data_IF_309970359561
#
_entry.id   IF_309970359561
#
_cell.length_a   1.000
_cell.length_b   1.000
_cell.length_c   1.000
_cell.angle_alpha   90.00
_cell.angle_beta   90.00
_cell.angle_gamma   90.00
#
_symmetry.space_group_name_H-M   'P 1'
#
loop_
_entity.id
_entity.type
_entity.pdbx_description
1 polymer ?
#
# COMPACT_ATOMS: atom_id res chain seq x y z
N UNK A 1 24.71 -0.58 -5.67
CA UNK A 1 23.83 -0.31 -4.23
C UNK A 1 24.87 -0.88 -3.47
N UNK A 2 24.86 -0.82 -1.89
CA UNK A 2 25.79 -1.45 -1.24
C UNK A 2 24.74 -2.31 -0.25
N UNK A 3 25.58 -3.77 -0.16
CA UNK A 3 24.25 -4.94 0.84
C UNK A 3 25.07 -5.01 1.81
N UNK A 4 24.87 -5.77 2.67
CA UNK A 4 25.16 -6.58 4.09
C UNK A 4 25.10 -8.27 3.23
N UNK A 5 24.79 -8.30 2.33
CA UNK A 5 24.36 -9.86 1.81
C UNK A 5 25.56 -10.06 1.08
N UNK A 6 26.58 -11.15 1.72
CA UNK A 6 27.73 -11.68 1.53
C UNK A 6 28.04 -12.86 0.53
N UNK A 7 27.22 -13.83 0.25
CA UNK A 7 26.75 -14.71 -0.44
C UNK A 7 26.72 -14.56 -1.49
N UNK A 8 27.41 -14.15 -2.82
CA UNK A 8 27.24 -13.61 -4.42
C UNK A 8 26.84 -14.97 -4.95
N UNK A 9 26.57 -15.91 -4.77
CA UNK A 9 26.50 -16.89 -4.96
C UNK A 9 25.11 -17.53 -5.25
N UNK A 10 24.62 -17.10 -3.59
CA UNK A 10 23.23 -16.76 -3.53
C UNK A 10 22.16 -15.61 -3.28
N UNK A 11 22.64 -14.42 -3.55
CA UNK A 11 22.12 -13.54 -3.80
C UNK A 11 23.03 -12.43 -5.24
N UNK A 12 22.55 -12.75 -6.56
CA UNK A 12 23.05 -12.24 -7.84
C UNK A 12 22.72 -10.71 -8.16
N UNK A 13 23.79 -10.09 -8.70
CA UNK A 13 23.82 -8.50 -8.52
C UNK A 13 22.58 -8.24 -9.38
N UNK A 14 21.81 -9.30 -9.98
CA UNK A 14 20.48 -8.84 -10.92
C UNK A 14 19.48 -9.39 -9.95
N UNK A 15 19.26 -9.77 -8.72
CA UNK A 15 18.91 -9.60 -7.36
C UNK A 15 18.11 -8.66 -6.70
N UNK A 16 19.85 -8.40 -6.17
CA UNK A 16 19.95 -7.40 -5.33
C UNK A 16 18.95 -5.92 -6.04
N UNK A 17 19.80 -6.21 -7.30
CA UNK A 17 19.28 -4.45 -8.13
C UNK A 17 18.00 -4.67 -8.26
N UNK A 18 16.93 -6.02 -8.51
CA UNK A 18 15.99 -5.89 -8.32
C UNK A 18 14.80 -5.61 -7.37
N UNK A 19 15.49 -5.78 -6.32
CA UNK A 19 15.39 -5.59 -4.94
C UNK A 19 15.28 -4.03 -4.48
N UNK A 20 16.55 -4.07 -4.72
CA UNK A 20 16.44 -2.30 -4.98
C UNK A 20 15.53 -1.53 -5.58
N UNK A 21 14.97 -1.81 -7.01
CA UNK A 21 14.03 -1.02 -7.77
C UNK A 21 12.55 -1.06 -6.85
N UNK A 22 12.50 -2.09 -6.03
CA UNK A 22 11.33 -2.20 -5.53
C UNK A 22 11.30 -0.82 -4.08
N UNK A 23 12.40 -0.47 -3.75
CA UNK A 23 12.56 1.06 -2.83
C UNK A 23 11.43 2.40 -3.16
N UNK A 24 11.13 2.33 -5.21
CA UNK A 24 10.05 2.76 -5.64
C UNK A 24 8.74 2.34 -4.63
N UNK A 25 8.41 1.58 -4.55
CA UNK A 25 6.90 1.68 -3.42
C UNK A 25 6.90 2.41 -2.53
N UNK A 26 7.85 2.71 -1.75
CA UNK A 26 7.96 3.91 -0.82
C UNK A 26 7.63 5.32 -0.98
N UNK A 27 7.61 5.41 -2.26
CA UNK A 27 7.75 6.83 -2.70
C UNK A 27 5.57 6.92 -3.31
N UNK A 28 5.15 6.13 -3.52
CA UNK A 28 4.30 5.52 -3.87
C UNK A 28 3.45 5.34 -2.69
N UNK A 29 4.04 4.85 -1.73
CA UNK A 29 2.78 4.92 -0.25
C UNK A 29 3.37 6.31 0.51
N UNK A 30 4.22 6.79 0.61
CA UNK A 30 4.05 8.82 0.78
C UNK A 30 3.12 8.92 -0.19
N UNK A 31 3.13 9.09 -1.41
CA UNK A 31 1.61 9.91 -2.39
C UNK A 31 0.75 9.32 -1.81
N UNK A 32 -0.02 8.54 -1.88
CA UNK A 32 -1.20 7.63 -0.92
C UNK A 32 -1.23 8.11 0.21
N UNK A 33 -0.43 8.39 1.43
CA UNK A 33 -0.43 8.86 2.61
C UNK A 33 -0.79 10.96 2.34
N UNK A 34 -0.29 10.84 1.39
CA UNK A 34 -0.44 12.72 0.89
C UNK A 34 -1.47 13.33 0.11
N UNK A 35 -1.67 12.41 -0.70
CA UNK A 35 -3.05 12.50 -1.43
C UNK A 35 -4.42 11.47 -1.21
N UNK A 36 -4.48 10.14 -0.36
CA UNK A 36 -5.55 9.45 -0.40
C UNK A 36 -6.00 9.79 1.15
N UNK A 37 -4.77 10.13 2.38
CA UNK A 37 -4.86 10.00 3.31
C UNK A 37 -4.97 11.44 4.03
N UNK A 38 -4.86 12.51 2.80
CA UNK A 38 -4.56 14.15 2.94
C UNK A 38 -3.71 14.62 4.02
N UNK A 39 -2.92 13.91 4.23
CA UNK A 39 -1.48 14.42 4.83
C UNK A 39 -0.37 15.42 4.14
N UNK A 40 -1.23 16.17 2.89
CA UNK A 40 -0.38 17.44 2.12
C UNK A 40 -1.46 18.75 2.77
N UNK A 41 -2.46 18.36 3.48
CA UNK A 41 -2.64 19.27 4.43
C UNK A 41 -3.22 19.26 5.94
N UNK A 42 -2.90 19.58 7.12
CA UNK A 42 -2.68 19.56 8.20
C UNK A 42 -3.88 20.56 8.90
N UNK A 43 -4.33 20.09 9.78
CA UNK A 43 -5.77 20.92 9.87
C UNK A 43 -5.31 21.19 11.93
N UNK A 44 -4.35 20.32 12.58
CA UNK A 44 -4.21 20.89 13.68
C UNK A 44 -3.26 22.19 13.68
N UNK A 45 -2.95 22.83 14.28
CA UNK A 45 -2.44 24.46 14.73
C UNK A 45 -1.12 24.21 15.76
N UNK A 46 -1.19 23.62 16.72
CA UNK A 46 0.09 23.43 17.71
C UNK A 46 0.84 22.14 17.29
N UNK A 47 2.22 22.33 17.43
CA UNK A 47 2.84 21.37 17.09
C UNK A 47 3.05 19.63 17.77
N UNK A 48 2.34 19.85 19.03
CA UNK A 48 1.95 18.96 19.81
C UNK A 48 0.72 18.07 18.97
N UNK A 49 0.04 18.82 18.54
CA UNK A 49 -1.50 18.28 17.62
C UNK A 49 -1.28 17.85 16.42
N UNK A 50 0.01 18.44 15.75
CA UNK A 50 0.49 18.38 14.38
C UNK A 50 0.71 16.89 14.10
N UNK A 51 1.98 16.54 15.48
CA UNK A 51 2.43 14.93 15.41
C UNK A 51 1.21 13.92 15.69
N UNK A 52 0.25 14.21 16.45
CA UNK A 52 -0.77 13.28 16.75
C UNK A 52 -1.71 13.35 15.40
N UNK A 53 -1.61 14.37 14.53
CA UNK A 53 -2.39 13.56 13.84
C UNK A 53 -1.86 13.26 12.45
N UNK A 54 -0.33 13.51 12.67
CA UNK A 54 0.48 12.29 11.47
C UNK A 54 0.19 11.00 12.21
N UNK A 55 0.70 10.85 13.23
CA UNK A 55 0.81 9.54 13.85
C UNK A 55 0.00 8.33 13.42
N UNK A 56 -1.67 9.62 13.68
CA UNK A 56 -3.34 9.26 13.48
C UNK A 56 -3.12 8.51 12.18
N UNK A 57 -2.82 8.99 11.10
CA UNK A 57 -2.94 8.85 9.88
C UNK A 57 -2.02 7.87 9.11
N UNK A 58 -0.71 7.30 9.63
CA UNK A 58 0.19 6.63 9.66
C UNK A 58 -0.43 5.71 10.02
N UNK A 59 -1.27 5.35 11.36
CA UNK A 59 -1.57 3.96 12.10
C UNK A 59 -2.98 3.83 10.98
N UNK A 60 -3.74 4.51 10.69
CA UNK A 60 -4.59 4.73 9.56
C UNK A 60 -4.01 3.76 8.32
N UNK A 61 -2.77 3.97 7.77
CA UNK A 61 -2.75 3.88 6.50
C UNK A 61 -1.75 2.45 6.89
N UNK A 62 -1.62 1.97 7.93
CA UNK A 62 -1.08 0.57 8.15
C UNK A 62 -2.24 -0.63 8.62
N UNK A 63 -3.10 0.22 8.83
CA UNK A 63 -4.42 -0.92 9.00
C UNK A 63 -5.23 -0.70 7.91
N UNK A 64 -5.57 -0.33 7.20
CA UNK A 64 -5.95 -0.46 5.45
C UNK A 64 -4.70 -1.46 5.09
N UNK A 65 -3.29 -0.93 4.48
CA UNK A 65 -2.16 -2.08 4.42
C UNK A 65 -2.78 -3.22 5.07
N UNK A 66 -3.02 -3.49 6.07
CA UNK A 66 -2.89 -4.64 6.97
C UNK A 66 -4.01 -5.42 6.31
N UNK A 67 -5.45 -4.63 6.37
CA UNK A 67 -6.87 -4.93 5.84
C UNK A 67 -6.12 -6.00 4.46
N UNK A 68 -6.01 -5.16 3.57
CA UNK A 68 -5.64 -5.48 2.34
C UNK A 68 -4.82 -6.28 2.33
N UNK A 69 -3.84 -7.00 2.89
CA UNK A 69 -2.88 -7.72 2.97
C UNK A 69 -3.52 -9.21 3.33
N UNK A 70 -4.48 -9.30 5.12
CA UNK A 70 -5.07 -10.28 4.88
C UNK A 70 -5.99 -10.69 4.03
N UNK A 71 -7.21 -9.76 3.55
CA UNK A 71 -7.85 -10.02 1.99
C UNK A 71 -7.80 -10.63 1.23
N UNK A 72 -6.19 -10.18 0.40
CA UNK A 72 -5.18 -11.16 -0.13
C UNK A 72 -4.96 -11.86 0.08
N UNK A 73 -4.30 -12.41 1.39
CA UNK A 73 -3.76 -13.67 1.66
C UNK A 73 -5.25 -14.00 1.98
N UNK A 74 -6.02 -14.18 2.22
CA UNK A 74 -7.26 -15.06 2.36
C UNK A 74 -7.96 -15.74 0.47
N UNK A 75 -7.41 -14.66 -0.15
CA UNK A 75 -7.99 -15.30 -1.57
C UNK A 75 -6.67 -15.56 -2.54
N UNK A 76 -5.96 -15.21 -2.38
CA UNK A 76 -4.81 -15.69 -3.15
C UNK A 76 -4.39 -14.86 -3.68
N UNK A 77 -4.41 -13.37 -3.30
CA UNK A 77 -3.96 -12.28 -4.73
C UNK A 77 -2.64 -11.83 -3.83
N UNK A 78 -2.05 -11.17 -5.16
CA UNK A 78 -1.17 -9.79 -3.99
C UNK A 78 -1.51 -8.64 -3.81
N UNK A 79 -1.16 -8.14 -1.98
CA UNK A 79 -1.84 -7.09 -1.64
C UNK A 79 -1.57 -5.96 -2.20
N UNK A 80 -0.07 -5.76 -3.41
CA UNK A 80 -0.16 -4.69 -4.03
C UNK A 80 -1.17 -4.27 -5.44
N UNK A 81 -1.93 -5.48 -5.56
CA UNK A 81 -2.62 -5.35 -6.74
C UNK A 81 -4.13 -4.77 -6.29
N UNK A 82 -4.21 -4.49 -5.10
CA UNK A 82 -5.28 -4.42 -4.62
C UNK A 82 -5.25 -2.54 -3.96
N UNK A 83 -6.76 -1.84 -4.95
CA UNK A 83 -6.87 -0.78 -5.14
C UNK A 83 -7.01 0.45 -3.48
N UNK A 84 -5.72 0.88 -3.32
CA UNK A 84 -6.34 1.36 -1.69
C UNK A 84 -7.07 2.11 -1.63
N UNK A 85 -7.36 3.20 -2.92
CA UNK A 85 -8.47 4.24 -2.75
C UNK A 85 -9.84 3.53 -2.65
N UNK A 86 -9.88 2.40 -3.52
CA UNK A 86 -10.74 1.62 -3.18
C UNK A 86 -11.14 0.70 -1.83
N UNK A 87 -10.53 0.69 -1.55
CA UNK A 87 -10.36 0.04 -0.11
C UNK A 87 -10.97 1.08 0.99
N UNK A 88 -10.28 2.22 1.12
CA UNK A 88 -10.65 3.74 1.59
C UNK A 88 -12.34 3.75 1.32
N UNK A 89 -12.51 3.34 0.57
CA UNK A 89 -13.98 4.04 0.10
C UNK A 89 -14.87 2.86 1.13
N UNK A 90 -14.80 1.10 0.38
CA UNK A 90 -14.92 0.20 1.22
C UNK A 90 -14.86 -0.05 2.57
N UNK A 91 -14.03 0.73 3.19
CA UNK A 91 -14.17 0.77 4.89
C UNK A 91 -14.84 1.83 5.49
N UNK A 92 -14.84 3.26 4.73
CA UNK A 92 -16.31 4.16 5.15
C UNK A 92 -17.53 3.75 5.01
N UNK A 93 -17.70 3.02 3.73
CA UNK A 93 -19.17 2.66 3.97
C UNK A 93 -19.20 1.07 4.69
N UNK A 94 -18.56 0.62 5.27
CA UNK A 94 -18.39 -0.53 5.80
C UNK A 94 -18.62 -0.12 7.26
N UNK A 95 -18.30 0.42 7.67
CA UNK A 95 -18.11 1.83 9.57
C UNK A 95 -19.50 1.94 9.52
N UNK A 96 -20.29 2.73 8.51
CA UNK A 96 -21.60 3.15 8.43
C UNK A 96 -22.76 1.72 8.67
N UNK A 97 -22.48 0.86 8.12
CA UNK A 97 -23.21 -0.31 8.20
C UNK A 97 -22.96 -1.41 9.33
N UNK A 98 -22.14 -1.56 9.62
CA UNK A 98 -21.16 -2.39 10.75
C UNK A 98 -21.49 -1.56 12.01
N UNK A 99 -21.87 -0.30 12.13
CA UNK A 99 -22.77 -0.10 13.34
C UNK A 99 -23.58 0.01 13.86
N UNK A 100 -24.46 -0.60 13.31
CA UNK A 100 -26.11 -1.08 12.83
C UNK A 100 -26.36 -2.76 13.47
N UNK A 101 -25.05 -3.55 13.17
CA UNK A 101 -24.94 -5.14 13.01
C UNK A 101 -24.43 -5.58 14.48
N UNK A 102 -26.14 -6.78 14.70
CA UNK A 102 -25.40 -7.49 16.14
C UNK A 102 -23.70 -8.04 15.83
N UNK A 103 -23.43 -8.42 16.81
CA UNK A 103 -22.19 -9.25 17.38
C UNK A 103 -21.65 -10.71 16.65
N UNK A 104 -23.35 -11.20 16.09
CA UNK A 104 -23.69 -12.96 15.60
C UNK A 104 -23.43 -12.35 13.86
N UNK A 105 -23.69 -11.10 13.41
CA UNK A 105 -23.69 -11.39 12.07
C UNK A 105 -22.27 -10.50 11.87
N UNK A 106 -21.51 -10.19 12.93
CA UNK A 106 -20.24 -9.15 12.29
C UNK A 106 -19.47 -9.56 11.71
N UNK A 107 -19.28 -11.25 12.01
CA UNK A 107 -18.06 -12.16 11.79
C UNK A 107 -18.30 -12.47 10.72
N UNK A 108 -19.59 -12.83 9.57
CA UNK A 108 -20.03 -13.11 8.47
C UNK A 108 -19.88 -11.66 7.37
N UNK A 109 -20.27 -10.64 8.32
CA UNK A 109 -19.94 -9.03 7.41
C UNK A 109 -18.35 -8.88 7.15
N UNK A 110 -17.51 -8.94 8.45
CA UNK A 110 -15.95 -8.92 8.33
C UNK A 110 -15.57 -9.81 7.20
N UNK A 111 -15.57 -11.01 7.00
CA UNK A 111 -15.84 -11.72 5.76
C UNK A 111 -15.92 -11.61 4.23
N UNK A 112 -17.19 -10.96 4.23
CA UNK A 112 -17.75 -10.38 3.16
C UNK A 112 -17.37 -9.31 2.66
N UNK A 113 -16.64 -8.43 3.50
CA UNK A 113 -15.35 -7.21 3.51
C UNK A 113 -14.32 -7.57 3.04
N UNK A 114 -14.24 -8.74 3.79
CA UNK A 114 -12.68 -8.85 3.13
C UNK A 114 -12.64 -9.32 1.72
N UNK A 115 -13.34 -10.12 1.22
CA UNK A 115 -13.76 -10.73 -0.14
C UNK A 115 -13.55 -10.03 -0.66
N UNK A 116 -14.47 -8.89 -0.34
CA UNK A 116 -14.33 -7.43 -1.46
C UNK A 116 -13.60 -7.19 -1.96
N UNK A 117 -12.96 -6.20 -0.79
CA UNK A 117 -11.56 -5.51 -0.40
C UNK A 117 -10.73 -6.17 -1.98
N UNK A 118 -10.89 -7.65 -1.79
CA UNK A 118 -10.05 -8.57 -2.65
C UNK A 118 -10.35 -8.21 -3.95
N UNK A 119 -11.76 -8.09 -4.66
CA UNK A 119 -11.88 -8.25 -5.77
C UNK A 119 -11.62 -6.66 -6.55
N UNK A 120 -11.34 -5.48 -5.16
CA UNK A 120 -11.18 -3.72 -6.04
C UNK A 120 -9.20 -3.95 -6.14
N UNK A 121 -9.66 -4.41 -7.95
CA UNK A 121 -8.29 -4.13 -8.58
C UNK A 121 -8.04 -2.92 -8.42
N UNK A 122 -6.91 -2.72 -8.17
CA UNK A 122 -5.98 -1.04 -8.30
C UNK A 122 -6.27 -1.42 -10.84
N UNK A 123 -7.07 -1.00 -11.22
CA UNK A 123 -6.87 -0.93 -12.42
C UNK A 123 -5.18 -1.08 -12.81
N UNK A 124 -5.04 -1.49 -14.09
CA UNK A 124 -3.74 -1.17 -14.90
C UNK A 124 -3.58 0.29 -15.47
N UNK A 125 -3.60 1.04 -14.36
CA UNK A 125 -2.85 2.17 -14.14
C UNK A 125 -1.11 1.74 -14.13
N UNK A 126 -0.61 1.66 -15.58
CA UNK A 126 0.54 1.75 -15.62
C UNK A 126 1.18 2.36 -14.91
N UNK A 127 2.03 1.26 -13.79
CA UNK A 127 2.72 1.58 -12.84
C UNK A 127 3.72 2.88 -13.36
N UNK A 128 3.50 3.85 -13.34
CA UNK A 128 4.45 4.74 -14.01
C UNK A 128 5.64 4.75 -13.81
N UNK A 129 6.31 3.90 -14.52
CA UNK A 129 7.75 3.20 -14.71
C UNK A 129 8.68 4.69 -13.59
N UNK A 130 9.47 3.82 -12.85
CA UNK A 130 10.09 4.33 -12.35
C UNK A 130 11.18 5.32 -13.00
N UNK A 131 11.58 6.21 -12.93
CA UNK A 131 11.91 7.58 -13.69
C UNK A 131 13.73 6.94 -14.13
N UNK A 132 13.91 6.33 -12.81
CA UNK A 132 15.49 5.54 -12.96
C UNK A 132 15.46 4.28 -13.93
N UNK A 133 14.28 3.55 -13.78
CA UNK A 133 14.21 2.50 -14.57
C UNK A 133 14.21 3.22 -16.22
N UNK A 134 13.64 3.87 -16.63
CA UNK A 134 13.42 4.33 -18.02
C UNK A 134 15.04 5.39 -18.16
N UNK A 135 15.80 5.45 -17.41
CA UNK A 135 17.06 6.01 -17.79
C UNK A 135 18.06 4.75 -18.12
N UNK A 136 17.89 3.62 -17.07
CA UNK A 136 18.63 2.53 -17.38
C UNK A 136 18.81 1.80 -18.40
N UNK A 137 17.33 1.06 -19.17
CA UNK A 137 17.05 0.89 -20.00
C UNK A 137 17.44 1.39 -21.00
N UNK A 138 17.92 2.53 -21.15
CA UNK A 138 18.32 3.21 -22.05
C UNK A 138 19.88 2.99 -22.45
N UNK A 139 20.74 2.65 -21.79
CA UNK A 139 22.13 2.16 -21.48
C UNK A 139 22.43 0.74 -21.56
N UNK A 140 21.56 -0.02 -21.84
CA UNK A 140 21.64 -1.16 -22.53
C UNK A 140 21.25 -1.65 -23.64
N UNK A 141 20.89 -0.95 -24.36
CA UNK A 141 20.28 -0.61 -25.63
C UNK A 141 21.26 -0.08 -26.71
N UNK A 142 22.05 -0.09 -26.46
CA UNK A 142 23.67 1.03 -26.62
C UNK A 142 25.16 0.15 -26.35
N UNK A 143 24.91 -1.62 -26.60
CA UNK A 143 26.11 -2.05 -26.44
C UNK A 143 25.43 -3.57 -26.83
#
# INVERSE_FOLDING_TARGET
>A
YISTLLDANIYSKKDLANLYKERWKIELDFRTLKTDLKMDMLRCKSPSMIEKEIAVRFMAYNLIRGSMAESANKQGKIARQISFKATVQLLSIAQIKLSNVTKSIMKKAYDVLLKTIATTLSGKKNERRNPEQLSGDRKHILY
#
